data_IF_007375829262
#
_entry.id   IF_007375829262
#
_cell.length_a   1.000
_cell.length_b   1.000
_cell.length_c   1.000
_cell.angle_alpha   90.00
_cell.angle_beta   90.00
_cell.angle_gamma   90.00
#
_symmetry.space_group_name_H-M   'P 1'
#
loop_
_entity.id
_entity.type
_entity.pdbx_description
1 polymer ?
#
# COMPACT_ATOMS: atom_id res chain seq x y z
N UNK A 1 -3.94 8.36 13.89
CA UNK A 1 -5.41 8.60 13.45
C UNK A 1 -6.28 7.53 13.84
N UNK A 2 -7.49 7.99 13.96
CA UNK A 2 -8.93 7.46 14.30
C UNK A 2 -10.02 7.53 13.73
N UNK A 3 -10.07 6.42 13.09
CA UNK A 3 -11.53 6.27 12.16
C UNK A 3 -12.81 6.16 13.50
N UNK A 4 -13.74 6.17 12.23
CA UNK A 4 -15.08 6.34 13.48
C UNK A 4 -15.62 5.25 13.66
N UNK A 5 -15.71 5.11 14.89
CA UNK A 5 -15.92 4.43 15.87
C UNK A 5 -17.34 3.46 15.86
N UNK A 6 -18.48 4.17 14.82
CA UNK A 6 -19.68 4.08 15.07
C UNK A 6 -19.91 3.09 12.96
N UNK A 7 -18.54 2.61 13.03
CA UNK A 7 -18.71 2.09 12.29
C UNK A 7 -18.22 0.89 12.00
N UNK A 8 -18.11 -0.44 11.23
CA UNK A 8 -17.86 -1.95 11.76
C UNK A 8 -16.32 -2.02 10.97
N UNK A 9 -15.65 -2.57 12.02
CA UNK A 9 -14.28 -3.07 11.41
C UNK A 9 -13.58 -1.82 11.42
N UNK A 10 -13.67 -0.38 11.98
CA UNK A 10 -12.89 0.27 12.71
C UNK A 10 -12.17 0.17 13.69
N UNK A 11 -11.35 1.22 13.78
CA UNK A 11 -9.94 1.23 14.52
C UNK A 11 -9.52 2.53 14.54
N UNK A 12 -7.97 2.96 15.34
CA UNK A 12 -6.91 3.56 15.77
C UNK A 12 -5.48 3.27 15.19
N UNK A 13 -5.23 4.21 13.93
CA UNK A 13 -3.52 3.58 13.65
C UNK A 13 -2.84 4.68 14.71
N UNK A 14 -1.87 4.11 14.94
CA UNK A 14 -0.90 4.73 16.48
C UNK A 14 0.46 4.20 15.46
N UNK A 15 1.60 5.21 15.19
CA UNK A 15 2.81 5.23 14.38
C UNK A 15 3.27 6.51 13.77
N UNK A 16 4.43 6.51 13.52
CA UNK A 16 5.02 7.71 12.41
C UNK A 16 4.16 7.37 11.03
N UNK A 17 4.03 8.68 10.70
CA UNK A 17 3.76 8.71 9.24
C UNK A 17 4.84 9.40 8.86
N UNK A 18 5.60 10.01 7.66
CA UNK A 18 6.34 10.39 6.63
C UNK A 18 6.14 10.61 5.21
N UNK A 19 6.11 12.27 4.75
CA UNK A 19 5.30 12.41 3.47
C UNK A 19 6.40 13.56 2.97
N UNK A 20 7.25 12.82 1.90
CA UNK A 20 8.59 14.13 1.33
C UNK A 20 7.61 14.73 0.24
N UNK A 21 7.85 16.41 0.71
CA UNK A 21 7.89 17.10 -0.70
C UNK A 21 9.15 17.74 -1.00
N UNK A 22 8.47 18.43 -2.17
CA UNK A 22 9.48 19.54 -3.01
C UNK A 22 8.85 20.69 -3.13
N UNK A 23 9.44 21.96 -3.05
CA UNK A 23 8.87 22.74 -4.02
C UNK A 23 9.08 23.32 -5.20
N UNK A 24 8.09 23.41 -6.04
CA UNK A 24 8.28 23.52 -7.83
C UNK A 24 7.56 25.06 -7.91
N UNK A 25 8.34 26.05 -8.75
CA UNK A 25 7.60 27.50 -8.96
C UNK A 25 6.47 27.78 -7.67
N UNK A 26 6.72 27.91 -6.71
CA UNK A 26 6.10 28.23 -5.06
C UNK A 26 5.00 27.38 -4.54
N UNK A 27 4.82 26.27 -5.85
CA UNK A 27 4.06 25.24 -4.99
C UNK A 27 4.58 24.04 -4.51
N UNK A 28 3.99 23.79 -3.29
CA UNK A 28 4.43 22.39 -2.55
C UNK A 28 3.61 21.34 -3.34
N UNK A 29 4.85 20.36 -4.04
CA UNK A 29 4.77 19.26 -5.09
C UNK A 29 5.29 17.76 -4.41
N UNK A 30 4.31 16.88 -4.38
CA UNK A 30 4.40 15.36 -4.12
C UNK A 30 5.85 14.67 -4.41
N UNK A 31 7.00 14.53 -3.66
CA UNK A 31 8.30 14.09 -4.00
C UNK A 31 8.46 12.81 -4.64
N UNK A 32 7.75 12.85 -5.80
CA UNK A 32 8.04 11.43 -6.66
C UNK A 32 9.04 11.51 -8.33
N UNK A 33 9.83 12.37 -7.98
CA UNK A 33 11.29 13.23 -8.53
C UNK A 33 12.28 11.77 -9.61
N UNK A 34 11.94 10.51 -8.31
CA UNK A 34 12.95 9.24 -8.54
C UNK A 34 11.47 8.33 -8.50
N UNK A 35 10.50 8.42 -8.90
CA UNK A 35 9.30 7.59 -9.23
C UNK A 35 10.07 6.25 -10.45
N UNK A 36 11.08 6.53 -10.45
CA UNK A 36 11.67 5.28 -12.03
C UNK A 36 12.80 4.49 -11.18
N UNK A 37 12.72 5.00 -9.85
CA UNK A 37 13.83 4.51 -9.05
C UNK A 37 13.56 3.33 -8.18
N UNK A 38 14.51 2.30 -8.09
CA UNK A 38 14.12 0.75 -7.75
C UNK A 38 13.97 0.84 -6.10
N UNK A 39 14.50 1.84 -5.33
CA UNK A 39 14.57 2.45 -4.16
C UNK A 39 13.88 3.40 -3.78
N UNK A 40 12.67 3.99 -4.62
CA UNK A 40 11.60 5.48 -4.54
C UNK A 40 10.78 4.75 -3.44
N UNK A 41 11.09 5.53 -2.26
CA UNK A 41 9.66 5.32 -0.85
C UNK A 41 9.35 6.50 -0.96
N UNK A 42 7.82 6.82 -0.47
CA UNK A 42 7.30 7.92 -0.08
C UNK A 42 6.28 7.61 0.54
N UNK A 43 5.19 8.66 0.89
CA UNK A 43 4.19 8.34 1.59
C UNK A 43 4.06 7.32 2.94
N UNK A 44 4.80 6.76 3.50
CA UNK A 44 5.20 5.97 4.54
C UNK A 44 4.11 6.32 5.83
N UNK A 45 3.77 5.20 6.09
CA UNK A 45 3.69 4.87 7.76
C UNK A 45 4.00 3.34 8.15
N UNK A 46 4.59 3.97 9.75
CA UNK A 46 4.85 2.59 10.44
C UNK A 46 4.41 2.46 11.52
N UNK A 47 3.31 2.05 11.81
CA UNK A 47 3.17 1.70 13.12
C UNK A 47 1.57 0.41 13.53
N UNK A 48 0.99 0.56 14.58
CA UNK A 48 -0.35 -0.24 14.75
C UNK A 48 -1.51 -0.08 14.02
N UNK A 49 -2.52 -0.41 13.85
CA UNK A 49 -3.60 -0.62 13.74
C UNK A 49 -4.30 -1.40 15.33
N UNK A 50 -4.89 -0.49 16.03
CA UNK A 50 -5.95 -1.30 16.83
C UNK A 50 -7.54 -1.21 16.50
N UNK A 51 -7.88 -2.67 16.29
CA UNK A 51 -9.61 -2.35 16.52
C UNK A 51 -10.55 -1.74 17.88
N UNK A 52 -11.23 -1.15 17.19
CA UNK A 52 -12.45 -0.68 18.22
C UNK A 52 -13.54 -1.62 19.23
N UNK A 53 -13.72 -2.75 18.47
CA UNK A 53 -14.78 -3.60 19.18
C UNK A 53 -13.33 -4.63 19.68
N UNK A 54 -12.59 -5.24 19.14
CA UNK A 54 -12.12 -6.17 19.81
C UNK A 54 -10.87 -5.72 20.56
N UNK A 55 -10.35 -4.86 20.17
CA UNK A 55 -9.02 -4.17 20.83
C UNK A 55 -8.09 -4.99 20.96
N UNK A 56 -8.09 -5.91 19.03
CA UNK A 56 -6.64 -6.28 18.91
C UNK A 56 -5.95 -5.42 18.19
N UNK A 57 -4.64 -5.47 18.50
CA UNK A 57 -3.65 -4.79 17.52
C UNK A 57 -2.84 -5.37 16.45
N UNK A 58 -2.52 -5.23 15.18
CA UNK A 58 -2.24 -5.62 14.28
C UNK A 58 -0.79 -4.43 13.42
N UNK A 59 0.21 -5.01 13.25
CA UNK A 59 1.29 -4.14 12.74
C UNK A 59 0.93 -3.75 11.44
N UNK A 60 0.47 -2.78 11.48
CA UNK A 60 -0.08 -1.93 9.81
C UNK A 60 1.23 -1.05 9.72
N UNK A 61 1.62 -1.29 8.48
CA UNK A 61 2.91 -0.58 7.49
C UNK A 61 2.28 -0.21 6.32
N UNK A 62 2.04 0.56 5.45
CA UNK A 62 2.09 0.90 4.40
C UNK A 62 3.03 2.36 3.40
N UNK A 63 3.13 2.02 2.72
CA UNK A 63 4.26 3.46 2.02
C UNK A 63 3.90 3.12 0.38
N UNK A 64 4.22 4.31 -0.33
CA UNK A 64 4.07 4.41 -2.05
C UNK A 64 5.24 3.86 -2.44
N UNK A 65 5.22 2.96 -3.13
CA UNK A 65 6.11 1.73 -4.11
C UNK A 65 6.99 0.85 -3.45
N UNK A 66 6.92 1.11 -2.18
CA UNK A 66 7.59 0.01 -0.78
C UNK A 66 6.87 0.19 0.58
N UNK A 67 6.59 -1.18 1.07
CA UNK A 67 6.34 -1.29 2.37
C UNK A 67 7.35 -1.48 3.52
N UNK A 68 7.53 -0.02 4.27
CA UNK A 68 8.43 -0.14 5.34
C UNK A 68 8.44 -1.57 6.35
N UNK A 69 9.72 -1.61 7.10
CA UNK A 69 9.60 -2.13 7.94
C UNK A 69 9.00 -3.35 8.11
N UNK A 70 8.91 -4.58 6.75
CA UNK A 70 8.44 -5.81 6.74
C UNK A 70 9.19 -6.90 6.52
N UNK A 71 9.47 -7.89 6.59
CA UNK A 71 10.12 -9.05 6.69
C UNK A 71 9.32 -10.12 6.36
N UNK A 72 9.94 -10.48 4.24
CA UNK A 72 8.79 -11.64 3.66
C UNK A 72 7.77 -11.39 3.06
N UNK A 73 7.03 -10.18 3.21
CA UNK A 73 6.05 -9.58 2.82
C UNK A 73 6.62 -8.81 1.31
N UNK A 74 6.87 -7.99 1.50
CA UNK A 74 7.47 -7.53 -0.31
C UNK A 74 8.74 -8.19 -0.75
N UNK A 75 8.31 -8.75 -1.52
CA UNK A 75 9.46 -9.54 -2.50
C UNK A 75 9.84 -9.08 -3.82
N UNK A 76 9.57 -7.53 -3.73
CA UNK A 76 9.61 -6.65 -5.01
C UNK A 76 11.27 -7.05 -5.14
N UNK A 77 11.67 -6.55 -6.52
CA UNK A 77 12.99 -6.63 -7.13
C UNK A 77 13.14 -4.61 -7.14
N UNK A 78 12.44 -4.20 -8.49
CA UNK A 78 12.09 -2.49 -8.54
C UNK A 78 10.96 -2.14 -7.85
N UNK A 79 9.59 -2.77 -8.00
CA UNK A 79 8.80 -2.18 -7.37
C UNK A 79 7.79 -3.11 -6.34
N UNK A 80 7.28 -2.78 -5.00
CA UNK A 80 6.48 -3.38 -4.28
C UNK A 80 5.61 -4.80 -5.07
N UNK A 81 6.06 -5.82 -4.75
CA UNK A 81 5.82 -7.09 -5.33
C UNK A 81 4.99 -8.47 -3.80
N UNK A 82 3.70 -8.45 -3.44
CA UNK A 82 3.68 -9.58 -2.23
C UNK A 82 4.40 -10.85 -2.48
N UNK A 83 5.28 -11.11 -1.64
CA UNK A 83 5.40 -12.76 -1.62
C UNK A 83 4.24 -13.36 -1.99
N UNK A 84 5.07 -14.91 -2.98
CA UNK A 84 4.10 -15.84 -3.10
C UNK A 84 2.90 -16.61 -2.12
N UNK A 85 3.67 -16.65 -0.96
CA UNK A 85 2.82 -17.14 0.71
C UNK A 85 1.73 -16.06 0.65
N UNK A 86 1.22 -14.83 0.30
CA UNK A 86 0.51 -13.65 0.71
C UNK A 86 -0.58 -13.45 -0.58
N UNK A 87 0.14 -14.06 -1.71
CA UNK A 87 -0.93 -13.35 -3.04
C UNK A 87 -2.97 -13.63 -3.06
N UNK A 88 -3.05 -15.18 -2.35
CA UNK A 88 -3.99 -15.54 -2.07
C UNK A 88 -4.91 -14.47 -1.34
N UNK A 89 -4.17 -13.37 -0.19
CA UNK A 89 -4.94 -12.87 0.91
C UNK A 89 -5.11 -11.32 0.11
N UNK A 90 -5.82 -11.67 -1.12
CA UNK A 90 -6.56 -10.17 -2.01
C UNK A 90 -4.96 -9.79 -3.01
N UNK A 91 -4.11 -10.46 -3.31
CA UNK A 91 -3.34 -9.84 -4.15
C UNK A 91 -3.20 -10.40 -5.55
N UNK A 92 -3.86 -11.44 -5.63
CA UNK A 92 -3.99 -12.27 -6.92
C UNK A 92 -3.94 -10.82 -8.35
N UNK A 93 -4.87 -9.63 -8.27
CA UNK A 93 -5.53 -8.94 -8.95
C UNK A 93 -4.41 -7.96 -9.27
N UNK A 94 -3.93 -7.56 -7.89
CA UNK A 94 -1.69 -7.08 -8.21
C UNK A 94 -1.20 -7.61 -8.82
N UNK A 95 -0.90 -8.90 -8.68
CA UNK A 95 0.05 -9.52 -9.43
C UNK A 95 -0.05 -10.13 -10.95
N UNK A 96 -1.47 -10.41 -11.56
CA UNK A 96 -1.41 -10.23 -13.02
C UNK A 96 -1.40 -9.16 -13.24
N UNK A 97 -2.06 -7.99 -12.95
CA UNK A 97 -1.74 -6.55 -13.55
C UNK A 97 -0.16 -6.34 -13.46
N UNK A 98 0.39 -6.54 -12.86
CA UNK A 98 2.34 -6.95 -12.90
C UNK A 98 2.84 -7.41 -13.63
N UNK A 99 1.90 -8.45 -14.48
CA UNK A 99 2.50 -9.56 -15.72
C UNK A 99 3.17 -10.74 -15.35
N UNK A 100 2.24 -11.07 -14.25
CA UNK A 100 2.35 -12.81 -13.20
C UNK A 100 1.65 -13.47 -14.80
N UNK A 101 1.69 -14.39 -14.62
CA UNK A 101 1.45 -15.60 -16.04
C UNK A 101 0.05 -16.00 -15.55
N UNK A 102 -1.08 -15.39 -16.21
CA UNK A 102 -2.70 -15.25 -16.02
C UNK A 102 -3.35 -17.04 -15.62
N UNK A 103 -3.68 -17.53 -14.30
CA UNK A 103 -4.64 -18.69 -14.24
C UNK A 103 -6.04 -18.13 -14.01
N UNK A 104 -6.12 -16.82 -13.55
CA UNK A 104 -7.65 -16.92 -12.83
C UNK A 104 -8.16 -15.59 -14.23
N UNK A 105 -7.66 -14.35 -14.35
CA UNK A 105 -8.00 -13.11 -14.80
C UNK A 105 -6.64 -13.19 -15.62
N UNK A 106 -7.12 -11.98 -16.97
CA UNK A 106 -6.26 -11.78 -18.28
C UNK A 106 -5.77 -10.08 -17.62
N UNK A 107 -4.33 -9.69 -17.87
CA UNK A 107 -4.17 -8.36 -17.56
C UNK A 107 -4.73 -7.39 -18.17
N UNK A 108 -5.76 -7.05 -19.29
CA UNK A 108 -6.56 -6.29 -19.50
C UNK A 108 -7.12 -5.82 -18.31
N UNK A 109 -8.40 -7.15 -17.95
CA UNK A 109 -9.00 -7.00 -16.80
C UNK A 109 -8.63 -6.50 -15.43
N UNK A 110 -7.16 -7.14 -15.02
CA UNK A 110 -6.84 -6.77 -13.90
C UNK A 110 -6.08 -5.52 -13.62
N UNK A 111 -5.36 -4.86 -15.08
CA UNK A 111 -5.29 -3.66 -14.71
C UNK A 111 -6.33 -2.50 -14.26
N UNK A 112 -7.97 -3.05 -15.34
CA UNK A 112 -8.87 -2.32 -15.37
C UNK A 112 -9.41 -2.16 -13.66
N UNK A 113 -9.23 -3.17 -13.13
CA UNK A 113 -9.75 -3.46 -11.58
C UNK A 113 -8.83 -2.57 -10.76
N UNK A 114 -7.63 -2.79 -10.93
CA UNK A 114 -6.51 -1.58 -10.10
C UNK A 114 -6.27 -0.27 -10.21
N UNK A 115 -6.92 0.06 -11.62
CA UNK A 115 -7.44 1.22 -11.57
C UNK A 115 -8.70 2.07 -11.80
N UNK A 116 -9.77 1.26 -11.09
CA UNK A 116 -10.90 1.52 -10.68
C UNK A 116 -10.91 2.33 -9.37
N UNK A 117 -11.75 3.47 -9.74
CA UNK A 117 -12.04 4.55 -7.94
C UNK A 117 -12.91 3.81 -7.41
N UNK A 118 -12.02 3.46 -6.11
CA UNK A 118 -12.50 2.69 -4.72
C UNK A 118 -12.84 3.30 -3.82
N UNK A 119 -12.55 5.02 -3.58
CA UNK A 119 -12.68 6.13 -2.50
C UNK A 119 -13.90 6.90 -3.56
N UNK A 120 -15.16 6.96 -2.65
CA UNK A 120 -16.03 8.44 -2.79
C UNK A 120 -16.24 8.91 -1.75
#
# INVERSE_FOLDING_TARGET
MTENSNEKHTGIFQGISATDFYINNDTLTYNDLRSSADDMTNNQFVGTWTSYSTGTSKNCNWGDYRVPNVTGFDCGAARFSPCDKYVSNGWIGLKIANGASPEHMNIEEAQKAENEKWWE
#
